data_IF_633456668159
#
_entry.id   IF_633456668159
#
_cell.length_a   1.000
_cell.length_b   1.000
_cell.length_c   1.000
_cell.angle_alpha   90.00
_cell.angle_beta   90.00
_cell.angle_gamma   90.00
#
_symmetry.space_group_name_H-M   'P 1'
#
loop_
_entity.id
_entity.type
_entity.pdbx_description
1 polymer ?
#
# COMPACT_ATOMS: atom_id res chain seq x y z
N UNK A 1 -1.31 -0.91 2.65
CA UNK A 1 -0.39 -1.10 1.57
C UNK A 1 0.61 -2.10 1.63
N UNK A 2 0.97 -2.68 0.24
CA UNK A 2 2.13 -3.29 -0.27
C UNK A 2 2.74 -3.43 -1.63
N UNK A 3 3.68 -3.81 -1.68
CA UNK A 3 4.61 -3.46 -2.48
C UNK A 3 4.71 -4.74 -3.25
N UNK A 4 4.25 -4.74 -4.95
CA UNK A 4 5.03 -5.80 -6.07
C UNK A 4 5.41 -5.24 -7.11
N UNK A 5 7.00 -6.13 -7.61
CA UNK A 5 7.71 -5.56 -8.26
C UNK A 5 7.96 -6.82 -8.90
N UNK A 6 8.95 -6.47 -10.39
CA UNK A 6 8.92 -7.59 -10.93
C UNK A 6 11.07 -8.23 -11.04
N UNK A 7 11.20 -8.82 -10.11
CA UNK A 7 12.98 -9.04 -11.11
C UNK A 7 13.23 -9.76 -12.35
N UNK A 8 12.46 -10.22 -12.55
CA UNK A 8 12.60 -11.62 -14.21
C UNK A 8 12.64 -10.32 -14.96
N UNK A 9 13.58 -11.16 -16.33
CA UNK A 9 13.93 -9.88 -17.34
C UNK A 9 12.97 -9.89 -18.32
N UNK A 10 11.74 -10.47 -18.21
CA UNK A 10 10.51 -10.66 -18.92
C UNK A 10 9.61 -10.23 -18.80
N UNK A 11 9.02 -9.34 -19.27
CA UNK A 11 7.47 -8.30 -18.70
C UNK A 11 6.27 -9.97 -18.20
N UNK A 12 5.49 -9.10 -17.26
CA UNK A 12 4.20 -10.07 -17.03
C UNK A 12 2.91 -9.12 -18.06
N UNK A 13 2.32 -9.82 -18.31
CA UNK A 13 0.94 -9.12 -19.43
C UNK A 13 0.06 -9.36 -18.50
N UNK A 14 -1.20 -8.71 -18.81
CA UNK A 14 -2.59 -8.97 -18.02
C UNK A 14 -2.14 -9.35 -16.25
N UNK A 15 -1.11 -8.60 -16.31
CA UNK A 15 -0.85 -8.57 -14.38
C UNK A 15 -2.19 -8.23 -13.52
N UNK A 16 -3.35 -9.00 -12.70
CA UNK A 16 -3.84 -8.52 -11.91
C UNK A 16 -3.59 -9.02 -10.14
N UNK A 17 -3.73 -8.44 -9.27
CA UNK A 17 -3.53 -8.57 -7.98
C UNK A 17 -5.06 -9.16 -7.34
N UNK A 18 -4.93 -9.71 -6.13
CA UNK A 18 -6.04 -10.38 -5.12
C UNK A 18 -5.61 -10.54 -3.94
N UNK A 19 -6.55 -10.15 -2.92
CA UNK A 19 -6.13 -10.35 -1.33
C UNK A 19 -6.93 -10.45 -0.78
N UNK A 20 -6.67 -11.69 0.01
CA UNK A 20 -7.70 -12.29 1.04
C UNK A 20 -7.79 -11.99 2.26
N UNK A 21 -8.24 -11.67 3.28
CA UNK A 21 -8.05 -11.69 4.82
C UNK A 21 -8.85 -13.09 5.30
N UNK A 22 -7.79 -13.80 6.14
CA UNK A 22 -8.06 -14.99 6.74
C UNK A 22 -8.13 -15.31 8.19
N UNK A 23 -9.14 -15.05 8.84
CA UNK A 23 -9.37 -14.80 10.26
C UNK A 23 -10.60 -15.54 11.03
N UNK A 24 -10.58 -16.31 12.19
CA UNK A 24 -11.42 -16.61 12.75
C UNK A 24 -13.19 -15.90 12.86
N UNK A 25 -13.97 -16.37 12.64
CA UNK A 25 -15.22 -16.14 12.39
C UNK A 25 -16.38 -16.38 13.38
N UNK A 26 -17.08 -15.91 14.16
CA UNK A 26 -18.08 -16.77 14.69
C UNK A 26 -19.62 -16.45 14.06
N UNK A 27 -20.34 -16.78 13.31
CA UNK A 27 -21.66 -16.26 12.51
C UNK A 27 -22.99 -16.64 14.03
N UNK A 28 -23.63 -15.27 13.24
CA UNK A 28 -24.93 -15.01 14.34
C UNK A 28 -25.83 -16.41 14.77
N UNK A 29 -25.71 -17.37 13.91
CA UNK A 29 -26.33 -18.68 14.33
C UNK A 29 -25.12 -19.45 15.39
N UNK A 30 -23.99 -18.67 15.33
CA UNK A 30 -23.25 -19.37 16.41
C UNK A 30 -22.30 -20.91 15.86
N UNK A 31 -22.17 -20.45 14.64
CA UNK A 31 -21.11 -21.47 13.91
C UNK A 31 -20.19 -20.71 13.94
N UNK A 32 -18.83 -21.39 14.28
CA UNK A 32 -17.35 -21.29 14.43
C UNK A 32 -16.64 -21.39 13.15
N UNK A 33 -16.17 -20.59 12.33
CA UNK A 33 -15.24 -20.92 11.17
C UNK A 33 -14.01 -20.32 11.29
N UNK A 34 -13.33 -21.23 11.46
CA UNK A 34 -11.79 -20.96 12.15
C UNK A 34 -11.00 -20.14 10.83
N UNK A 35 -11.31 -20.70 9.69
CA UNK A 35 -10.35 -19.55 8.54
C UNK A 35 -11.51 -19.42 7.30
N UNK A 36 -12.18 -18.35 8.27
CA UNK A 36 -13.13 -16.70 7.70
C UNK A 36 -12.48 -16.32 6.12
N UNK A 37 -12.80 -16.44 5.10
CA UNK A 37 -11.93 -15.85 4.12
C UNK A 37 -12.52 -14.76 3.47
N UNK A 38 -12.39 -13.34 3.20
CA UNK A 38 -12.85 -12.38 3.46
C UNK A 38 -11.97 -11.41 2.09
N UNK A 39 -12.68 -11.42 1.11
CA UNK A 39 -11.92 -10.53 0.20
C UNK A 39 -11.99 -9.22 0.33
N UNK A 40 -10.41 -8.58 0.24
CA UNK A 40 -10.18 -6.99 0.24
C UNK A 40 -10.06 -6.79 -0.83
N UNK A 41 -11.20 -5.63 -1.18
CA UNK A 41 -10.79 -4.52 -2.20
C UNK A 41 -9.33 -3.53 -2.89
N UNK A 42 -8.32 -4.24 -3.18
CA UNK A 42 -7.45 -3.95 -3.61
C UNK A 42 -7.52 -2.87 -5.63
N UNK A 43 -6.30 -1.44 -5.00
CA UNK A 43 -6.60 -0.84 -6.84
C UNK A 43 -5.19 -0.22 -6.35
N UNK A 44 -4.52 -0.05 -7.60
CA UNK A 44 -3.47 1.12 -7.79
C UNK A 44 -3.45 2.44 -7.57
N UNK A 45 -4.83 3.19 -8.25
CA UNK A 45 -5.11 4.30 -8.23
C UNK A 45 -6.60 4.18 -8.45
N UNK A 46 -7.14 3.69 -7.96
CA UNK A 46 -9.08 3.22 -8.56
C UNK A 46 -9.66 2.04 -7.97
N UNK A 47 -10.52 1.51 -8.42
CA UNK A 47 -11.01 0.34 -8.21
C UNK A 47 -11.28 -0.67 -8.95
N UNK A 48 -9.94 -1.08 -9.30
CA UNK A 48 -9.50 -1.84 -10.58
C UNK A 48 -8.16 -2.81 -9.74
N UNK A 49 -8.57 -4.16 -10.10
CA UNK A 49 -7.95 -5.40 -9.67
C UNK A 49 -6.58 -5.61 -10.37
N UNK A 50 -6.56 -5.16 -11.72
CA UNK A 50 -5.41 -5.06 -12.75
C UNK A 50 -4.70 -4.16 -12.71
N UNK A 51 -3.63 -4.44 -12.65
CA UNK A 51 -2.07 -3.44 -12.64
C UNK A 51 -1.47 -3.69 -14.13
N UNK A 52 -0.97 -2.28 -14.16
CA UNK A 52 0.30 -2.39 -15.56
C UNK A 52 1.52 -2.50 -14.48
N UNK A 53 2.08 -3.31 -14.85
CA UNK A 53 3.22 -4.32 -13.79
C UNK A 53 4.51 -3.86 -14.79
N UNK A 54 4.66 -2.89 -15.22
CA UNK A 54 6.40 -2.64 -15.49
C UNK A 54 7.20 -1.65 -15.13
N UNK A 55 6.67 -1.03 -13.74
CA UNK A 55 7.50 -0.52 -12.57
C UNK A 55 7.16 -1.41 -10.86
N UNK A 56 7.91 -1.36 -10.20
CA UNK A 56 7.53 -1.39 -9.07
C UNK A 56 6.10 -0.69 -8.58
N UNK A 57 5.24 -1.17 -8.11
CA UNK A 57 3.82 -0.73 -8.06
C UNK A 57 3.20 -0.88 -6.08
N UNK A 58 3.02 0.16 -5.45
CA UNK A 58 1.82 -0.12 -4.86
C UNK A 58 1.02 -0.25 -4.83
N UNK A 59 0.43 -1.21 -3.76
CA UNK A 59 -1.10 -2.15 -4.11
C UNK A 59 -1.69 -1.66 -2.75
N UNK A 60 -2.58 -0.57 -2.89
CA UNK A 60 -3.48 -0.19 -1.89
C UNK A 60 -5.41 -0.72 -1.20
N UNK A 61 -5.26 -0.77 -0.03
CA UNK A 61 -6.31 -1.60 0.14
C UNK A 61 -7.11 -0.65 0.97
N UNK A 62 -8.36 -0.05 0.14
CA UNK A 62 -9.15 1.25 1.23
C UNK A 62 -9.76 0.76 1.94
N UNK A 63 -9.21 0.89 3.08
CA UNK A 63 -10.32 0.57 4.51
C UNK A 63 -11.91 1.69 4.65
N UNK A 64 -12.29 1.34 3.52
CA UNK A 64 -13.94 2.15 3.85
C UNK A 64 -14.89 1.05 4.90
N UNK A 65 -16.42 1.27 4.65
CA UNK A 65 -17.01 0.91 5.71
C UNK A 65 -17.40 -0.32 5.50
N UNK A 66 -17.21 -0.92 4.36
CA UNK A 66 -17.58 -1.95 3.77
C UNK A 66 -16.17 -3.13 3.87
N UNK A 67 -15.08 -2.30 4.38
CA UNK A 67 -13.89 -3.48 4.47
C UNK A 67 -14.04 -3.88 5.95
N UNK A 68 -13.31 -5.19 6.07
CA UNK A 68 -13.48 -6.18 7.04
C UNK A 68 -12.25 -5.27 8.30
N UNK A 69 -11.97 -4.64 8.47
CA UNK A 69 -10.67 -4.39 8.94
C UNK A 69 -11.31 -2.41 9.28
N UNK A 70 -12.10 -2.21 9.19
CA UNK A 70 -12.98 -0.66 8.95
C UNK A 70 -12.75 0.00 11.06
N UNK A 71 -13.05 -1.30 11.52
CA UNK A 71 -12.94 -0.73 12.74
C UNK A 71 -11.86 -1.55 13.52
N UNK A 72 -10.95 -1.57 13.14
CA UNK A 72 -9.79 -1.86 13.63
C UNK A 72 -8.73 -0.47 13.77
N UNK A 73 -8.53 -0.89 15.15
CA UNK A 73 -7.59 0.41 15.64
C UNK A 73 -5.95 -0.31 15.72
N UNK A 74 -4.89 0.91 15.83
CA UNK A 74 -3.39 0.44 16.36
C UNK A 74 -3.27 -0.30 17.29
N UNK A 75 -3.56 -0.28 18.41
CA UNK A 75 -3.99 -1.13 19.27
C UNK A 75 -4.45 -2.46 18.95
N UNK A 76 -5.93 -2.60 18.56
CA UNK A 76 -6.00 -4.00 18.23
C UNK A 76 -5.49 -4.52 16.91
N UNK A 77 -4.93 -4.15 16.27
CA UNK A 77 -3.78 -4.81 15.00
C UNK A 77 -2.93 -6.02 15.44
N UNK A 78 -2.32 -5.27 17.45
CA UNK A 78 -0.98 -5.71 17.82
C UNK A 78 -1.84 -7.32 18.73
N UNK A 79 -3.48 -7.06 18.64
CA UNK A 79 -3.54 -8.08 19.60
C UNK A 79 -5.16 -9.26 18.22
N UNK A 80 -4.55 -8.89 17.48
CA UNK A 80 -5.91 -9.33 16.26
C UNK A 80 -5.56 -10.75 15.82
N UNK A 81 -6.07 -11.91 15.88
CA UNK A 81 -5.15 -12.84 15.01
C UNK A 81 -5.85 -12.91 13.67
N UNK A 82 -5.25 -12.46 12.69
CA UNK A 82 -5.01 -12.44 10.89
C UNK A 82 -4.16 -13.16 10.45
N UNK A 83 -4.33 -13.08 9.07
CA UNK A 83 -3.65 -13.01 8.04
C UNK A 83 -4.03 -13.14 6.68
N UNK A 84 -3.31 -11.84 5.81
CA UNK A 84 -3.62 -11.07 5.01
C UNK A 84 -2.86 -12.06 3.71
N UNK A 85 -3.44 -12.74 2.99
CA UNK A 85 -2.89 -13.58 1.67
C UNK A 85 -2.95 -12.69 0.46
N UNK A 86 -1.87 -12.25 -0.05
CA UNK A 86 -1.66 -11.42 -1.42
C UNK A 86 -1.49 -12.56 -2.42
N UNK A 87 -2.13 -12.28 -3.53
CA UNK A 87 -1.94 -13.24 -4.92
C UNK A 87 -1.81 -12.37 -6.08
N UNK A 88 -0.23 -12.41 -6.77
CA UNK A 88 -0.13 -11.97 -8.08
C UNK A 88 0.00 -12.74 -9.19
N UNK A 89 -0.57 -12.53 -10.16
CA UNK A 89 -1.44 -13.62 -11.19
C UNK A 89 -0.98 -12.69 -12.58
N UNK A 90 -0.63 -13.51 -13.75
CA UNK A 90 -0.53 -12.83 -14.88
C UNK A 90 0.29 -13.92 -15.67
N UNK A 91 0.87 -13.28 -17.08
CA UNK A 91 1.45 -14.26 -18.25
C UNK A 91 2.60 -13.67 -18.50
N UNK A 92 3.31 -14.37 -18.74
CA UNK A 92 4.89 -14.42 -19.00
C UNK A 92 4.99 -13.94 -20.31
N UNK A 93 5.52 -12.62 -20.89
CA UNK A 93 5.66 -12.16 -22.32
C UNK A 93 6.21 -13.17 -22.73
N UNK A 94 7.27 -14.13 -22.57
CA UNK A 94 8.55 -14.51 -23.17
C UNK A 94 7.61 -16.21 -23.64
N UNK A 95 7.23 -16.51 -22.39
CA UNK A 95 6.40 -17.74 -22.44
C UNK A 95 4.94 -18.21 -22.85
N UNK A 96 4.19 -17.27 -22.83
CA UNK A 96 3.19 -17.28 -22.75
C UNK A 96 2.55 -18.21 -21.53
N UNK A 97 2.92 -18.53 -20.68
CA UNK A 97 2.19 -19.23 -19.69
C UNK A 97 2.02 -18.44 -18.56
N UNK A 98 0.82 -18.78 -17.99
CA UNK A 98 0.15 -18.48 -16.79
C UNK A 98 1.51 -18.01 -15.22
N UNK A 99 1.69 -17.28 -14.81
CA UNK A 99 2.41 -17.37 -13.40
C UNK A 99 1.41 -16.69 -12.20
N UNK A 100 1.87 -17.48 -10.88
CA UNK A 100 0.96 -16.83 -10.07
C UNK A 100 2.68 -17.21 -8.67
N UNK A 101 2.21 -15.81 -8.03
CA UNK A 101 3.11 -15.32 -7.10
C UNK A 101 2.07 -14.99 -5.28
N UNK A 102 2.56 -15.60 -4.47
CA UNK A 102 1.80 -15.49 -3.43
C UNK A 102 2.54 -15.29 -2.42
N UNK A 103 1.97 -14.41 -1.04
CA UNK A 103 2.97 -13.60 0.32
C UNK A 103 1.47 -14.42 0.86
N UNK A 104 1.80 -13.69 2.12
CA UNK A 104 1.26 -13.45 3.29
C UNK A 104 1.47 -12.87 4.58
N UNK A 105 0.81 -11.64 5.01
CA UNK A 105 1.14 -10.78 6.15
C UNK A 105 0.64 -11.53 7.64
N UNK A 106 1.15 -11.69 8.56
CA UNK A 106 0.75 -11.95 9.99
C UNK A 106 0.27 -10.00 10.57
N UNK A 107 -0.19 -9.93 11.78
CA UNK A 107 -0.23 -8.76 11.92
C UNK A 107 1.02 -8.08 12.44
N UNK A 108 1.85 -8.77 12.86
CA UNK A 108 3.11 -8.39 13.53
C UNK A 108 4.39 -7.94 12.27
N UNK A 109 3.71 -8.25 11.35
CA UNK A 109 4.74 -7.87 9.46
C UNK A 109 3.84 -6.37 9.13
N UNK A 110 2.36 -6.04 9.94
CA UNK A 110 1.76 -4.70 8.99
C UNK A 110 2.49 -3.70 10.37
N UNK A 111 3.24 -2.89 9.96
CA UNK A 111 3.48 -1.66 9.85
C UNK A 111 2.65 -0.14 10.11
N UNK A 112 2.24 0.10 11.20
CA UNK A 112 1.11 1.07 11.30
C UNK A 112 1.70 2.40 11.06
N UNK A 113 1.38 3.66 10.84
CA UNK A 113 1.89 4.80 10.44
C UNK A 113 3.43 4.67 9.46
N UNK A 114 3.40 3.94 8.87
CA UNK A 114 4.35 3.61 7.80
C UNK A 114 3.93 3.64 5.93
N UNK A 115 4.82 4.79 5.65
CA UNK A 115 4.46 4.81 4.35
C UNK A 115 6.11 4.14 3.76
N UNK A 116 6.13 4.32 2.53
CA UNK A 116 7.16 3.35 1.97
C UNK A 116 7.70 4.69 1.00
N UNK A 117 9.22 4.29 1.07
CA UNK A 117 10.00 5.37 0.86
C UNK A 117 10.18 5.35 -1.02
N UNK A 118 9.94 6.65 -1.72
CA UNK A 118 10.16 6.06 -3.21
C UNK A 118 11.18 5.66 -3.52
N UNK A 119 10.75 4.77 -4.54
CA UNK A 119 12.38 3.74 -5.24
C UNK A 119 12.58 4.23 -6.33
N UNK A 120 11.90 5.09 -7.13
CA UNK A 120 12.16 5.55 -8.60
C UNK A 120 12.49 7.06 -8.74
N UNK A 121 13.93 7.38 -9.18
CA UNK A 121 14.85 8.23 -9.04
C UNK A 121 15.12 8.62 -10.92
N UNK A 122 15.06 9.81 -10.99
CA UNK A 122 15.19 11.08 -12.65
C UNK A 122 16.73 11.01 -12.41
N UNK A 123 17.61 10.33 -13.20
CA UNK A 123 18.87 10.87 -13.63
C UNK A 123 19.30 12.01 -14.04
N UNK A 124 19.05 13.43 -13.72
CA UNK A 124 19.17 14.47 -14.79
C UNK A 124 20.03 14.54 -15.56
N UNK A 125 21.32 13.73 -15.53
CA UNK A 125 22.63 13.72 -16.61
C UNK A 125 22.46 12.64 -17.55
N UNK A 126 21.71 11.64 -17.67
CA UNK A 126 21.53 10.65 -18.46
C UNK A 126 19.95 10.92 -19.11
N UNK A 127 18.95 11.71 -18.20
CA UNK A 127 17.45 11.65 -19.10
C UNK A 127 16.58 10.26 -18.96
N UNK A 128 17.32 9.24 -18.06
CA UNK A 128 16.78 7.92 -17.45
C UNK A 128 16.02 8.07 -15.64
N UNK A 129 15.18 7.14 -15.79
CA UNK A 129 14.23 6.71 -14.76
C UNK A 129 15.22 5.37 -13.86
N UNK A 130 15.51 5.40 -13.14
CA UNK A 130 16.34 4.59 -12.48
C UNK A 130 15.39 3.73 -11.32
N UNK A 131 15.27 2.74 -10.97
CA UNK A 131 14.82 1.62 -9.98
C UNK A 131 15.50 1.31 -9.24
N UNK A 132 15.87 1.84 -7.81
CA UNK A 132 16.81 1.35 -6.89
C UNK A 132 16.11 0.63 -5.97
N UNK A 133 15.92 -1.28 -6.36
CA UNK A 133 15.28 -2.26 -5.71
C UNK A 133 16.00 -2.92 -3.97
N UNK A 134 17.00 -1.76 -3.72
CA UNK A 134 17.60 -1.67 -2.71
C UNK A 134 16.53 -0.81 -1.39
N UNK A 135 15.92 -0.04 -2.29
CA UNK A 135 15.35 0.69 -1.50
C UNK A 135 13.44 -0.01 -1.07
N UNK A 136 13.53 -0.78 -2.05
CA UNK A 136 11.84 -1.81 -2.16
C UNK A 136 11.28 -2.08 -0.81
N UNK A 137 12.02 -2.51 0.16
CA UNK A 137 11.08 -2.84 1.51
C UNK A 137 11.50 -1.35 2.14
N UNK A 138 12.41 -0.51 2.05
CA UNK A 138 12.34 0.82 3.10
C UNK A 138 11.21 1.60 3.19
N UNK A 139 10.31 1.58 4.59
CA UNK A 139 9.74 2.47 4.57
C UNK A 139 10.33 3.50 6.11
N UNK A 140 9.32 4.62 5.89
CA UNK A 140 9.56 5.52 6.64
C UNK A 140 8.44 5.92 8.05
N UNK A 141 8.43 6.25 8.88
CA UNK A 141 7.42 6.23 9.70
C UNK A 141 6.72 7.60 9.51
N UNK A 142 4.96 8.08 9.71
CA UNK A 142 4.43 9.33 9.44
C UNK A 142 3.51 9.60 10.30
N UNK A 143 3.12 10.74 11.12
CA UNK A 143 2.24 10.93 12.02
C UNK A 143 0.53 10.34 11.06
N UNK A 144 0.36 9.67 12.10
CA UNK A 144 -1.15 8.81 11.60
C UNK A 144 -1.75 8.43 13.04
N UNK A 145 -3.03 8.72 12.88
CA UNK A 145 -3.77 8.66 14.41
C UNK A 145 -4.19 7.41 14.21
N UNK A 146 -3.95 7.06 15.54
CA UNK A 146 -4.02 5.32 16.33
C UNK A 146 -5.65 4.58 16.38
N UNK A 147 -6.49 5.73 15.89
CA UNK A 147 -7.81 5.65 16.09
C UNK A 147 -8.07 4.49 15.08
N UNK A 148 -8.92 3.84 14.70
CA UNK A 148 -10.06 3.03 13.80
C UNK A 148 -10.50 4.21 12.62
N UNK A 149 -10.17 3.52 11.47
CA UNK A 149 -11.11 3.89 10.54
C UNK A 149 -12.44 4.80 10.59
N UNK A 150 -13.52 3.89 11.55
CA UNK A 150 -14.43 4.54 11.86
C UNK A 150 -14.60 5.37 12.60
N UNK A 151 -13.54 5.33 13.51
CA UNK A 151 -13.51 6.65 14.58
C UNK A 151 -13.22 8.07 13.66
N UNK A 152 -12.44 7.50 12.83
CA UNK A 152 -11.58 9.18 12.05
C UNK A 152 -12.76 9.67 11.30
N UNK A 153 -13.50 8.39 11.16
CA UNK A 153 -15.04 9.31 10.05
C UNK A 153 -15.76 9.86 10.81
N UNK A 154 -15.88 9.01 12.10
CA UNK A 154 -17.25 9.74 13.42
C UNK A 154 -16.11 11.31 13.49
N UNK A 155 -15.01 11.23 13.63
CA UNK A 155 -14.60 12.64 14.17
C UNK A 155 -14.86 13.55 13.22
N UNK A 156 -14.14 13.43 12.17
CA UNK A 156 -14.25 14.26 10.11
C UNK A 156 -15.52 14.91 10.48
N UNK A 157 -16.82 13.89 10.47
CA UNK A 157 -18.19 14.46 10.42
C UNK A 157 -18.98 15.12 11.01
N UNK A 158 -18.10 14.78 12.77
CA UNK A 158 -18.31 16.13 14.03
C UNK A 158 -17.45 17.35 13.46
N UNK A 159 -16.67 17.25 13.19
CA UNK A 159 -15.86 18.84 12.96
C UNK A 159 -16.58 19.22 11.74
N UNK A 160 -16.85 18.65 10.67
CA UNK A 160 -17.73 19.01 9.37
C UNK A 160 -18.87 19.75 9.99
N UNK A 161 -19.49 19.36 10.84
CA UNK A 161 -20.75 19.96 10.99
C UNK A 161 -21.00 20.82 12.45
N UNK A 162 -20.03 21.37 13.08
CA UNK A 162 -19.36 22.28 13.48
C UNK A 162 -19.08 23.29 13.01
N UNK A 163 -18.58 23.12 11.58
CA UNK A 163 -18.20 24.18 10.39
C UNK A 163 -19.28 24.91 10.37
N UNK A 164 -20.29 24.15 9.84
CA UNK A 164 -21.47 24.27 9.09
C UNK A 164 -22.28 24.97 10.53
N UNK A 165 -22.14 24.87 11.46
CA UNK A 165 -23.39 25.92 12.34
C UNK A 165 -22.21 27.10 12.63
N UNK A 166 -21.09 27.09 12.73
CA UNK A 166 -20.26 28.48 12.79
C UNK A 166 -20.71 29.29 11.38
N UNK A 167 -20.98 28.54 10.37
CA UNK A 167 -21.21 29.40 9.04
C UNK A 167 -22.41 29.76 9.08
N UNK A 168 -23.42 29.17 10.01
CA UNK A 168 -25.01 29.17 9.55
C UNK A 168 -25.01 30.27 10.73
N UNK A 169 -24.32 30.74 11.45
CA UNK A 169 -24.55 31.75 12.51
C UNK A 169 -24.50 33.64 12.68
N UNK A 170 -23.40 33.93 11.41
CA UNK A 170 -22.78 34.83 10.71
C UNK A 170 -23.27 35.21 9.40
N UNK A 171 -24.65 35.48 8.78
CA UNK A 171 -24.73 35.72 7.60
C UNK A 171 -24.23 37.27 6.81
N UNK A 172 -22.73 37.28 7.03
CA UNK A 172 -22.77 38.21 6.20
C UNK A 172 -20.74 38.39 6.05
N UNK A 173 -19.94 38.24 5.13
CA UNK A 173 -20.03 38.88 3.80
C UNK A 173 -19.54 38.06 3.03
N UNK A 174 -19.94 38.31 1.56
CA UNK A 174 -18.53 37.71 0.34
C UNK A 174 -17.67 37.14 0.05
N UNK A 175 -17.62 36.18 -0.57
CA UNK A 175 -16.74 35.09 -1.35
C UNK A 175 -15.41 36.14 -1.12
N UNK A 176 -13.94 35.72 -1.11
CA UNK A 176 -12.67 35.81 -1.25
C UNK A 176 -11.84 34.04 -1.17
N UNK A 177 -12.22 34.47 -2.56
CA UNK A 177 -10.97 32.85 -3.01
C UNK A 177 -9.24 33.73 -2.76
N UNK A 178 -9.08 32.86 -1.67
CA UNK A 178 -7.30 32.66 -1.35
C UNK A 178 -6.91 31.48 -0.27
N UNK A 179 -6.27 30.48 -1.00
CA UNK A 179 -5.17 29.83 -1.08
C UNK A 179 -4.37 30.08 0.19
N UNK A 180 -3.58 28.89 0.74
CA UNK A 180 -2.34 28.83 1.45
C UNK A 180 -2.39 29.22 3.53
N UNK A 181 -1.89 28.62 4.08
CA UNK A 181 -1.09 28.10 4.73
C UNK A 181 -0.88 26.79 5.75
N UNK A 182 -0.32 25.92 5.76
CA UNK A 182 0.78 25.41 6.20
C UNK A 182 1.00 25.61 7.69
N UNK A 183 1.43 24.80 8.60
CA UNK A 183 1.66 24.89 9.90
C UNK A 183 2.51 23.93 10.10
N UNK A 184 4.33 23.46 9.96
CA UNK A 184 5.03 23.18 10.62
C UNK A 184 5.41 22.96 12.13
N UNK A 185 5.40 22.39 13.23
CA UNK A 185 6.01 22.03 14.08
C UNK A 185 6.68 20.76 14.96
N UNK A 186 8.23 21.30 14.56
CA UNK A 186 9.51 20.47 15.30
C UNK A 186 9.16 20.42 16.30
N UNK A 187 9.66 19.18 16.79
CA UNK A 187 9.99 18.24 17.98
C UNK A 187 11.11 17.38 18.18
N UNK A 188 12.37 17.73 18.63
CA UNK A 188 13.25 16.56 18.72
C UNK A 188 13.43 15.62 19.23
N UNK A 189 13.95 14.19 19.49
CA UNK A 189 14.87 13.28 20.13
C UNK A 189 13.66 12.33 21.01
N UNK A 190 14.18 11.22 21.21
CA UNK A 190 15.39 10.28 20.69
C UNK A 190 15.17 8.83 21.28
N UNK A 191 15.55 7.83 20.28
CA UNK A 191 16.25 6.18 20.89
C UNK A 191 15.38 5.24 20.50
N UNK A 192 16.07 4.58 19.31
CA UNK A 192 16.48 2.94 19.30
C UNK A 192 15.67 2.08 20.02
N UNK A 193 14.83 1.05 18.58
CA UNK A 193 14.47 -0.06 19.06
C UNK A 193 14.77 -1.15 18.22
N UNK A 194 14.74 -2.02 18.07
CA UNK A 194 15.14 -2.92 17.10
C UNK A 194 14.24 -3.39 15.84
N UNK A 195 14.95 -2.89 14.78
CA UNK A 195 14.39 -3.18 13.69
C UNK A 195 13.76 -4.66 13.25
N UNK A 196 12.18 -5.18 13.47
CA UNK A 196 11.78 -6.50 12.39
C UNK A 196 11.12 -5.60 11.32
N UNK A 197 12.26 -6.15 9.71
CA UNK A 197 11.91 -5.65 9.01
C UNK A 197 10.49 -6.83 8.29
N UNK A 198 9.31 -6.35 8.01
CA UNK A 198 8.23 -6.83 7.04
C UNK A 198 9.01 -7.84 5.84
N UNK A 199 8.19 -9.40 5.62
CA UNK A 199 8.88 -10.14 5.07
C UNK A 199 8.58 -9.88 3.37
N UNK A 200 9.45 -9.82 2.61
CA UNK A 200 9.02 -9.42 1.00
C UNK A 200 8.63 -10.27 0.03
N UNK A 201 7.25 -9.96 -0.28
CA UNK A 201 7.23 -10.80 -1.58
C UNK A 201 7.83 -10.28 -2.98
N UNK A 202 8.86 -10.74 -3.07
CA UNK A 202 9.60 -11.49 -4.38
C UNK A 202 9.80 -12.43 -5.02
N UNK A 203 9.16 -12.50 -6.04
CA UNK A 203 8.90 -13.08 -7.09
C UNK A 203 10.25 -13.47 -7.61
N UNK A 204 10.99 -14.69 -7.42
CA UNK A 204 12.31 -15.26 -7.82
C UNK A 204 11.45 -16.34 -8.93
N UNK A 205 12.85 -16.73 -9.83
CA UNK A 205 12.73 -17.97 -11.03
C UNK A 205 13.14 -19.10 -10.77
N UNK A 206 12.22 -20.67 -10.57
CA UNK A 206 12.66 -21.57 -10.53
C UNK A 206 13.80 -21.82 -11.40
N UNK A 207 15.70 -21.78 -10.80
CA UNK A 207 16.08 -23.08 -11.05
C UNK A 207 18.02 -22.06 -10.87
N UNK A 208 18.61 -23.07 -9.78
CA UNK A 208 19.82 -22.40 -9.62
C UNK A 208 20.57 -22.44 -10.23
N UNK A 209 21.90 -21.51 -10.24
CA UNK A 209 23.08 -21.25 -10.41
C UNK A 209 23.87 -20.17 -9.28
N UNK A 210 24.68 -20.64 -8.99
CA UNK A 210 25.76 -20.38 -7.66
C UNK A 210 26.29 -19.15 -8.49
N UNK A 211 26.03 -17.80 -8.52
CA UNK A 211 27.04 -16.79 -9.43
C UNK A 211 26.90 -15.37 -8.56
N UNK A 212 27.28 -15.03 -7.66
CA UNK A 212 28.17 -13.71 -7.22
C UNK A 212 26.92 -12.62 -7.36
N UNK A 213 26.65 -12.06 -6.29
CA UNK A 213 26.87 -10.26 -5.69
C UNK A 213 26.96 -9.10 -6.87
N UNK A 214 25.87 -8.88 -7.86
CA UNK A 214 26.58 -7.83 -8.18
C UNK A 214 25.27 -7.23 -8.62
N UNK A 215 25.06 -6.03 -7.81
CA UNK A 215 24.06 -4.68 -8.27
C UNK A 215 23.71 -4.44 -9.63
N UNK A 216 22.08 -4.58 -9.58
CA UNK A 216 21.98 -4.57 -10.92
C UNK A 216 20.34 -3.57 -10.96
N UNK A 217 20.78 -2.30 -11.19
CA UNK A 217 20.63 -1.25 -11.30
C UNK A 217 19.90 -1.37 -12.92
N UNK A 218 18.40 -1.48 -13.29
CA UNK A 218 17.83 -1.14 -14.52
C UNK A 218 17.45 0.38 -14.67
N UNK A 219 17.87 0.83 -15.85
CA UNK A 219 17.71 1.73 -16.49
C UNK A 219 16.70 1.37 -17.83
N UNK A 220 15.58 2.12 -18.06
CA UNK A 220 15.14 1.95 -19.01
C UNK A 220 14.83 3.49 -19.54
N UNK A 221 14.95 4.09 -20.68
CA UNK A 221 14.89 4.63 -21.96
C UNK A 221 13.22 4.56 -22.73
N UNK A 222 12.85 5.60 -21.66
CA UNK A 222 11.22 5.96 -22.39
C UNK A 222 11.65 6.54 -23.75
N UNK A 223 10.77 6.49 -25.04
CA UNK A 223 10.95 6.67 -26.30
C UNK A 223 9.13 7.37 -26.15
N UNK A 224 9.32 9.16 -26.06
CA UNK A 224 8.49 9.48 -27.19
C UNK A 224 7.28 10.00 -26.58
N UNK A 225 6.69 11.13 -26.01
CA UNK A 225 5.62 12.50 -26.31
C UNK A 225 4.32 11.70 -27.06
N UNK A 226 3.16 11.65 -26.22
CA UNK A 226 1.92 11.51 -26.63
C UNK A 226 1.37 13.34 -26.88
N UNK A 227 1.26 13.45 -27.86
CA UNK A 227 0.61 14.58 -28.36
C UNK A 227 -0.95 14.52 -27.95
N UNK A 228 -1.47 15.52 -27.66
CA UNK A 228 -3.02 15.83 -27.26
C UNK A 228 -4.72 14.93 -28.02
#
# INVERSE_FOLDING_TARGET
MFRVGDMRKSHIIEAHVRSQLIKHKVTKEGENLPFYQSELKIGCDGEEDKIFFIWPTTIVHKIDETSPLYNMSATDLLRERFEIVVILEGVIESTGMTTQARSSYLPSEILWGHRFQPLVSFKKETGEYEVDYALFNNTVEVDTPLCSAKQLDQHRTMFNHDLDHLTTQFPTARSCSSSLCSFDSYFMEDQTGPIISPIPVTITAPDGSSLLETDKKRSASLPGVVGV
#
